data_IF_587175726010
#
_entry.id   IF_587175726010
#
_cell.length_a   1.000
_cell.length_b   1.000
_cell.length_c   1.000
_cell.angle_alpha   90.00
_cell.angle_beta   90.00
_cell.angle_gamma   90.00
#
_symmetry.space_group_name_H-M   'P 1'
#
loop_
_entity.id
_entity.type
_entity.pdbx_description
1 polymer ?
#
# COMPACT_ATOMS: atom_id res chain seq x y z
N UNK A 1 24.83 -23.91 6.08
CA UNK A 1 23.36 -24.00 5.66
C UNK A 1 23.35 -22.12 4.83
N UNK A 2 23.34 -22.20 3.46
CA UNK A 2 23.30 -20.62 2.71
C UNK A 2 22.04 -20.17 3.27
N UNK A 3 21.36 -19.56 3.69
CA UNK A 3 20.19 -18.68 3.50
C UNK A 3 19.44 -18.42 2.51
N UNK A 4 18.89 -19.07 1.64
CA UNK A 4 18.41 -18.81 0.46
C UNK A 4 17.69 -17.72 0.94
N UNK A 5 17.77 -15.83 0.63
CA UNK A 5 17.08 -14.74 0.54
C UNK A 5 15.84 -15.43 -0.23
N UNK A 6 14.47 -15.15 0.21
CA UNK A 6 13.34 -15.11 -0.20
C UNK A 6 13.62 -13.74 -1.26
N UNK A 7 12.77 -13.51 -2.58
CA UNK A 7 12.45 -12.52 -3.30
C UNK A 7 11.61 -11.46 -2.46
N UNK A 8 11.12 -11.85 -1.56
CA UNK A 8 10.47 -10.61 -0.51
C UNK A 8 11.04 -10.51 0.89
N UNK A 9 12.08 -10.91 0.96
CA UNK A 9 13.27 -10.27 2.04
C UNK A 9 13.23 -8.62 1.81
N UNK A 10 13.27 -7.33 2.61
CA UNK A 10 12.92 -6.10 3.08
C UNK A 10 12.10 -5.46 1.99
N UNK A 11 11.23 -6.04 1.41
CA UNK A 11 9.88 -5.81 1.02
C UNK A 11 8.60 -5.71 1.90
N UNK A 12 7.96 -4.67 1.00
CA UNK A 12 6.62 -4.36 2.15
C UNK A 12 5.53 -4.66 2.06
N UNK A 13 4.69 -5.55 2.67
CA UNK A 13 3.27 -5.49 1.96
C UNK A 13 2.59 -4.53 1.65
N UNK A 14 1.07 -4.50 1.13
CA UNK A 14 0.47 -3.66 0.20
C UNK A 14 -0.86 -3.36 1.28
N UNK A 15 -0.79 -1.95 1.32
CA UNK A 15 -2.30 -1.83 2.35
C UNK A 15 -3.30 -1.01 1.00
N UNK A 16 -4.43 -0.93 1.42
CA UNK A 16 -5.54 -0.37 -0.21
C UNK A 16 -5.04 1.25 -0.05
N UNK A 17 -4.09 2.20 0.62
CA UNK A 17 -4.35 2.99 -0.11
C UNK A 17 -2.70 3.52 -0.83
N UNK A 18 -2.37 2.18 -1.10
CA UNK A 18 -1.04 1.99 -2.30
C UNK A 18 -1.64 2.04 -3.42
N UNK A 19 -0.74 2.66 -4.58
CA UNK A 19 -0.96 2.40 -5.55
C UNK A 19 -0.39 1.36 -6.74
N UNK A 20 -1.41 1.02 -7.28
CA UNK A 20 -0.94 0.24 -8.40
C UNK A 20 -0.07 0.98 -10.11
N UNK A 21 0.54 0.04 -11.00
CA UNK A 21 0.64 0.86 -12.27
C UNK A 21 0.66 -0.26 -13.22
N UNK A 22 0.21 0.10 -14.10
CA UNK A 22 0.23 -0.77 -15.44
C UNK A 22 1.42 -0.14 -16.31
N UNK A 23 2.14 -1.38 -17.22
CA UNK A 23 2.93 -0.62 -17.68
C UNK A 23 2.33 0.24 -19.39
N UNK A 24 1.00 0.34 -20.02
CA UNK A 24 0.27 0.34 -20.63
C UNK A 24 -0.57 1.60 -20.80
N UNK A 25 -0.58 2.04 -19.05
CA UNK A 25 -1.89 3.11 -18.09
C UNK A 25 -1.15 4.30 -18.25
N UNK A 26 -1.47 5.42 -18.22
CA UNK A 26 -1.14 7.01 -17.32
C UNK A 26 -1.19 7.17 -15.82
N UNK A 27 -2.09 6.56 -15.53
CA UNK A 27 -2.55 6.15 -13.75
C UNK A 27 -2.40 5.59 -13.05
N UNK A 28 -2.45 6.16 -11.69
CA UNK A 28 -2.06 5.02 -10.69
C UNK A 28 -2.69 5.03 -9.33
N UNK A 29 -3.68 4.01 -9.83
CA UNK A 29 -4.82 3.98 -8.94
C UNK A 29 -4.67 3.19 -7.85
N UNK A 30 -5.53 3.32 -6.57
CA UNK A 30 -5.39 2.92 -5.10
C UNK A 30 -6.28 1.25 -5.49
N UNK A 31 -5.63 0.40 -4.57
CA UNK A 31 -5.96 -0.66 -4.25
C UNK A 31 -7.67 -0.67 -3.83
N UNK A 32 -8.41 -1.59 -3.98
CA UNK A 32 -9.43 -2.13 -2.86
C UNK A 32 -9.59 -3.09 -2.65
N UNK A 33 -9.58 -3.13 -1.03
CA UNK A 33 -9.68 -4.40 -0.71
C UNK A 33 -11.45 -5.02 -0.31
N UNK A 34 -11.49 -6.19 -1.04
CA UNK A 34 -12.61 -6.78 -1.20
C UNK A 34 -12.84 -8.01 -0.38
N UNK A 35 -11.62 -8.74 -0.45
CA UNK A 35 -10.95 -9.91 0.54
C UNK A 35 -11.83 -10.30 2.04
N UNK A 36 -11.34 -8.74 3.02
CA UNK A 36 -11.96 -8.87 3.96
C UNK A 36 -12.22 -7.82 4.67
N UNK A 37 -12.47 -7.03 6.02
CA UNK A 37 -12.73 -5.99 6.42
C UNK A 37 -11.84 -5.77 7.85
N UNK A 38 -11.07 -6.67 8.43
CA UNK A 38 -10.51 -7.10 9.87
C UNK A 38 -9.23 -6.75 10.02
N UNK A 39 -8.41 -7.24 8.59
CA UNK A 39 -6.69 -7.12 9.06
C UNK A 39 -6.28 -5.70 8.75
N UNK A 40 -5.79 -5.07 9.22
CA UNK A 40 -4.88 -3.44 8.71
C UNK A 40 -3.96 -3.60 9.49
N UNK A 41 -2.55 -2.63 8.62
CA UNK A 41 -1.36 -2.96 8.36
C UNK A 41 -1.05 -1.48 8.98
N UNK A 42 -0.46 -1.14 10.13
CA UNK A 42 0.27 -0.01 11.40
C UNK A 42 -0.89 1.18 11.21
N UNK A 43 -1.93 -0.03 11.26
CA UNK A 43 -3.02 1.07 12.37
C UNK A 43 -3.73 0.42 13.09
N UNK A 44 -4.09 1.56 14.30
CA UNK A 44 -5.18 1.07 15.68
C UNK A 44 -5.81 1.25 15.22
N UNK A 45 -6.55 2.62 14.77
CA UNK A 45 -7.98 3.01 14.52
C UNK A 45 -8.83 2.43 13.64
N UNK A 46 -8.31 1.46 12.65
CA UNK A 46 -9.56 0.73 11.83
C UNK A 46 -9.59 1.51 9.99
N UNK A 47 -8.69 2.24 9.65
CA UNK A 47 -9.39 3.01 8.61
C UNK A 47 -8.81 2.40 8.24
N UNK A 48 -9.85 1.47 6.80
CA UNK A 48 -9.73 0.92 5.87
C UNK A 48 -8.86 1.44 4.79
N UNK A 49 -7.92 2.39 4.80
CA UNK A 49 -6.79 2.78 3.80
C UNK A 49 -5.92 1.57 4.14
N UNK A 50 -5.64 1.19 5.65
CA UNK A 50 -4.71 0.29 6.00
C UNK A 50 -4.92 -0.95 5.78
N UNK A 51 -5.99 -1.58 5.12
CA UNK A 51 -6.20 -2.51 4.58
C UNK A 51 -5.56 -3.30 4.30
N UNK A 52 -4.64 -4.98 4.60
CA UNK A 52 -3.75 -5.27 3.68
C UNK A 52 -4.63 -5.79 2.78
N UNK A 53 -3.40 -6.00 1.49
CA UNK A 53 -4.53 -6.28 0.06
C UNK A 53 -3.90 -7.80 -0.36
N UNK A 54 -4.67 -8.71 -0.49
CA UNK A 54 -4.52 -9.90 -0.87
C UNK A 54 -4.58 -10.74 -2.34
N UNK A 55 -4.19 -11.56 -2.55
CA UNK A 55 -4.18 -12.01 -3.99
C UNK A 55 -5.57 -12.18 -4.50
N UNK A 56 -6.77 -12.20 -4.15
CA UNK A 56 -8.00 -12.11 -4.58
C UNK A 56 -8.66 -10.46 -4.69
N UNK A 57 -7.93 -9.34 -4.27
CA UNK A 57 -8.21 -8.03 -3.94
C UNK A 57 -7.67 -7.65 -5.87
N UNK A 58 -8.55 -7.59 -6.58
CA UNK A 58 -8.61 -7.28 -8.18
C UNK A 58 -9.07 -6.11 -8.40
N UNK A 59 -9.40 -5.62 -7.71
CA UNK A 59 -10.52 -4.24 -8.04
C UNK A 59 -9.56 -2.90 -7.46
N UNK A 60 -9.88 -1.86 -8.12
CA UNK A 60 -9.10 -0.33 -7.95
C UNK A 60 -9.92 0.73 -7.94
N UNK A 61 -9.37 1.53 -7.21
CA UNK A 61 -10.19 3.16 -7.02
C UNK A 61 -9.30 4.30 -7.28
N UNK A 62 -10.36 4.50 -8.39
CA UNK A 62 -11.31 5.11 -8.89
C UNK A 62 -12.31 3.73 -9.73
N UNK A 63 -13.26 3.37 -9.76
CA UNK A 63 -13.67 1.90 -10.37
C UNK A 63 -13.48 2.65 -11.71
N UNK A 64 -13.69 1.62 -13.31
CA UNK A 64 -13.68 2.09 -14.14
C UNK A 64 -12.06 2.55 -15.01
N UNK A 65 -11.80 3.07 -15.79
CA UNK A 65 -10.33 3.35 -16.31
C UNK A 65 -9.80 3.76 -15.07
N UNK A 66 -9.16 2.55 -14.04
CA UNK A 66 -8.46 3.03 -13.37
C UNK A 66 -6.69 3.43 -13.41
N UNK A 67 -6.47 2.96 -14.61
CA UNK A 67 -5.35 3.53 -15.45
C UNK A 67 -4.97 4.39 -16.50
N UNK A 68 -6.29 4.92 -16.81
CA UNK A 68 -6.25 6.39 -17.42
C UNK A 68 -6.62 5.42 -18.56
N UNK A 69 -5.63 6.65 -19.41
CA UNK A 69 -5.61 5.89 -21.16
C UNK A 69 -4.69 4.41 -21.25
N UNK A 70 -4.88 3.40 -22.47
CA UNK A 70 -4.23 2.49 -22.49
C UNK A 70 -3.46 2.46 -23.51
N UNK A 71 -2.36 2.24 -23.82
CA UNK A 71 -1.72 2.16 -25.28
C UNK A 71 -1.96 1.25 -25.88
N UNK A 72 -2.67 -0.04 -25.53
CA UNK A 72 -2.91 -1.23 -26.26
C UNK A 72 -4.70 -1.20 -26.69
N UNK A 73 -4.85 -0.04 -26.68
CA UNK A 73 -6.02 0.19 -27.20
C UNK A 73 -5.78 1.62 -27.96
N UNK A 74 -5.56 1.73 -29.15
CA UNK A 74 -5.41 2.64 -30.07
C UNK A 74 -6.64 3.00 -30.44
N UNK A 75 -6.92 4.34 -31.23
CA UNK A 75 -7.77 4.73 -31.56
C UNK A 75 -7.00 6.09 -32.86
N UNK A 76 -8.33 6.35 -33.38
CA UNK A 76 -8.02 7.51 -34.75
C UNK A 76 -7.40 9.04 -33.90
N UNK A 77 -7.90 9.16 -33.00
CA UNK A 77 -7.89 10.38 -32.13
C UNK A 77 -6.61 10.32 -30.68
N UNK A 78 -6.41 9.31 -30.89
CA UNK A 78 -5.12 8.92 -29.64
C UNK A 78 -6.12 7.31 -29.09
N UNK A 79 -5.19 6.97 -27.51
CA UNK A 79 -5.55 6.20 -26.81
C UNK A 79 -7.04 6.14 -26.33
N UNK A 80 -7.54 4.67 -26.19
CA UNK A 80 -8.81 5.14 -25.51
C UNK A 80 -8.70 4.58 -23.93
N UNK A 81 -9.66 4.83 -23.10
CA UNK A 81 -9.98 4.93 -21.91
C UNK A 81 -9.58 2.83 -21.46
N UNK A 82 -8.96 2.99 -20.37
CA UNK A 82 -8.26 1.38 -19.94
C UNK A 82 -9.69 0.65 -19.99
N UNK A 83 -9.77 -0.38 -20.20
CA UNK A 83 -10.97 -1.20 -20.40
C UNK A 83 -10.30 -2.49 -19.21
N UNK A 84 -9.53 -2.01 -17.83
CA UNK A 84 -8.86 -3.24 -17.23
C UNK A 84 -10.06 -4.33 -16.93
N UNK A 85 -9.34 -5.52 -16.96
CA UNK A 85 -10.05 -6.87 -16.71
C UNK A 85 -8.79 -7.70 -16.13
N UNK A 86 -8.89 -8.37 -14.91
CA UNK A 86 -8.09 -9.24 -14.44
C UNK A 86 -7.72 -10.62 -15.54
N UNK A 87 -6.67 -10.76 -15.26
CA UNK A 87 -6.24 -12.11 -16.15
C UNK A 87 -5.60 -12.77 -14.47
N UNK A 88 -6.78 -13.86 -14.15
CA UNK A 88 -6.55 -14.69 -12.63
C UNK A 88 -6.00 -13.81 -11.65
N UNK A 89 -5.29 -13.90 -10.53
CA UNK A 89 -5.10 -13.74 -9.29
C UNK A 89 -3.54 -12.59 -9.08
N UNK A 90 -3.15 -11.83 -8.30
CA UNK A 90 -2.02 -11.31 -8.06
C UNK A 90 -1.06 -12.66 -8.11
N UNK A 91 0.04 -12.52 -8.73
CA UNK A 91 1.15 -13.67 -8.58
C UNK A 91 2.10 -12.75 -8.32
N UNK A 92 3.63 -13.97 -7.50
CA UNK A 92 4.78 -13.41 -6.70
C UNK A 92 4.05 -13.09 -5.28
N UNK A 93 3.41 -13.38 -4.99
CA UNK A 93 2.71 -13.70 -3.58
C UNK A 93 3.10 -13.69 -2.22
N UNK A 94 3.09 -13.34 -0.71
CA UNK A 94 4.08 -14.18 0.43
C UNK A 94 3.46 -14.75 0.67
N UNK A 95 3.86 -15.90 0.61
CA UNK A 95 3.03 -17.63 1.13
C UNK A 95 2.93 -18.00 2.71
N UNK A 96 3.66 -17.09 2.92
CA UNK A 96 3.80 -17.28 4.89
C UNK A 96 2.75 -16.52 5.35
N UNK A 97 2.56 -15.57 4.48
CA UNK A 97 1.10 -14.89 5.77
C UNK A 97 0.44 -14.30 5.03
N UNK A 98 -1.32 -15.19 5.30
CA UNK A 98 -2.13 -15.65 5.22
C UNK A 98 -3.03 -14.50 5.89
N UNK A 99 -3.85 -13.76 4.77
CA UNK A 99 -5.06 -12.89 5.61
C UNK A 99 -6.42 -13.71 5.41
N UNK A 100 -7.38 -14.33 6.17
CA UNK A 100 -8.21 -15.35 6.21
C UNK A 100 -7.67 -16.40 5.09
N UNK A 101 -6.16 -16.70 5.17
CA UNK A 101 -6.26 -17.97 4.04
C UNK A 101 -5.67 -17.77 3.16
N UNK A 102 -6.06 -16.38 2.82
CA UNK A 102 -5.43 -15.92 1.30
C UNK A 102 -3.70 -15.31 1.40
N UNK A 103 -3.24 -15.79 0.43
CA UNK A 103 -1.91 -15.06 0.32
C UNK A 103 -1.74 -13.40 -0.13
N UNK A 104 -0.94 -13.30 0.79
CA UNK A 104 -0.67 -11.66 0.71
C UNK A 104 0.48 -10.85 -0.17
N UNK A 105 0.16 -10.04 -1.01
CA UNK A 105 0.74 -8.83 -1.76
C UNK A 105 1.89 -8.00 -1.28
N UNK A 106 2.70 -8.08 -1.82
CA UNK A 106 3.83 -7.55 -1.40
C UNK A 106 4.29 -6.51 -3.08
N UNK A 107 5.65 -5.59 -2.80
CA UNK A 107 6.44 -4.86 -3.87
C UNK A 107 6.47 -5.73 -4.66
N UNK A 108 7.08 -7.34 -5.02
CA UNK A 108 7.13 -7.36 -5.68
C UNK A 108 6.51 -8.17 -6.87
N UNK A 109 4.79 -8.10 -6.36
CA UNK A 109 4.01 -8.99 -6.69
C UNK A 109 3.29 -8.66 -7.96
N UNK A 110 2.78 -9.12 -8.93
CA UNK A 110 2.10 -8.66 -9.89
C UNK A 110 0.92 -9.37 -10.96
N UNK A 111 0.14 -8.50 -11.43
CA UNK A 111 -1.59 -8.53 -12.31
C UNK A 111 -1.28 -8.89 -13.60
N UNK A 112 -1.53 -9.84 -14.22
CA UNK A 112 -1.78 -9.40 -15.61
C UNK A 112 -3.39 -8.96 -16.03
N UNK A 113 -3.24 -8.09 -16.86
CA UNK A 113 -4.73 -7.93 -17.63
C UNK A 113 -4.73 -8.71 -18.66
N UNK A 114 -6.15 -8.79 -18.89
CA UNK A 114 -6.61 -9.59 -20.28
C UNK A 114 -6.36 -8.83 -21.43
N UNK A 115 -6.02 -7.73 -21.70
CA UNK A 115 -5.63 -7.13 -22.69
C UNK A 115 -4.24 -7.01 -22.82
N UNK A 116 -3.50 -7.75 -22.14
CA UNK A 116 -2.18 -7.97 -22.19
C UNK A 116 -1.38 -7.03 -21.33
N UNK A 117 -1.86 -5.16 -20.33
CA UNK A 117 -0.88 -4.58 -19.67
C UNK A 117 -0.74 -5.63 -17.91
N UNK A 118 0.78 -5.24 -17.92
CA UNK A 118 1.17 -5.61 -16.53
C UNK A 118 1.04 -4.84 -15.80
N UNK A 119 0.39 -5.51 -14.51
CA UNK A 119 0.33 -4.19 -13.60
C UNK A 119 1.36 -4.81 -12.36
N UNK A 120 1.78 -3.69 -11.65
CA UNK A 120 2.74 -3.80 -10.46
C UNK A 120 2.54 -2.59 -9.65
N UNK A 121 3.43 -3.18 -8.60
CA UNK A 121 3.03 -2.57 -7.30
C UNK A 121 4.17 -0.84 -7.33
N UNK A 122 3.31 -0.25 -7.25
CA UNK A 122 3.98 1.52 -7.94
C UNK A 122 4.34 2.30 -5.81
N UNK A 123 3.23 2.30 -5.14
CA UNK A 123 3.82 3.00 -4.03
C UNK A 123 2.72 1.50 -3.14
N UNK A 124 3.50 1.07 -1.98
CA UNK A 124 2.89 -0.22 -0.94
C UNK A 124 1.67 0.75 -0.10
N UNK A 125 1.71 1.74 -0.23
CA UNK A 125 0.93 2.61 1.28
C UNK A 125 1.22 2.71 2.29
N UNK A 126 2.28 1.83 3.21
CA UNK A 126 2.36 1.89 3.92
C UNK A 126 3.44 3.45 4.26
N UNK A 127 3.48 4.12 5.24
CA UNK A 127 4.27 4.59 6.05
C UNK A 127 5.01 4.44 7.42
N UNK A 128 5.90 4.72 7.75
CA UNK A 128 6.84 4.55 9.04
C UNK A 128 6.31 5.72 10.20
N UNK A 129 4.98 5.38 10.90
CA UNK A 129 4.23 6.32 11.15
C UNK A 129 5.12 6.40 13.01
N UNK A 130 5.50 6.96 13.19
CA UNK A 130 6.49 7.45 15.12
C UNK A 130 4.90 6.83 15.73
N UNK A 131 4.91 5.97 16.37
CA UNK A 131 3.86 5.28 17.04
C UNK A 131 3.92 6.67 18.11
N UNK A 132 2.98 7.41 19.17
CA UNK A 132 2.03 8.06 20.10
C UNK A 132 3.16 7.54 21.28
N UNK A 133 3.37 6.30 21.58
CA UNK A 133 4.45 5.61 22.58
C UNK A 133 5.62 5.74 22.25
N UNK A 134 6.04 5.52 20.84
CA UNK A 134 7.62 5.85 20.37
C UNK A 134 7.99 7.68 20.84
N UNK A 135 6.89 8.82 20.50
CA UNK A 135 6.91 10.05 20.33
C UNK A 135 7.38 10.20 22.23
N UNK A 136 6.41 9.33 23.20
CA UNK A 136 6.51 9.66 24.23
C UNK A 136 7.31 9.10 25.14
N UNK A 137 8.10 8.13 24.31
CA UNK A 137 9.31 7.15 25.10
C UNK A 137 10.69 8.02 24.10
N UNK A 138 11.36 8.77 23.43
CA UNK A 138 11.57 9.43 22.92
C UNK A 138 12.65 10.53 23.41
N UNK A 139 13.87 9.92 23.88
CA UNK A 139 14.48 10.33 24.36
C UNK A 139 15.25 12.18 24.09
N UNK A 140 14.73 13.11 24.83
CA UNK A 140 14.56 14.94 24.00
C UNK A 140 16.28 15.19 23.70
N UNK A 141 17.15 14.62 24.56
CA UNK A 141 18.50 15.50 24.28
C UNK A 141 19.33 14.66 22.79
N UNK A 142 18.86 13.20 22.64
CA UNK A 142 19.22 12.71 21.69
C UNK A 142 18.36 13.24 20.54
N UNK A 143 17.76 13.66 20.25
CA UNK A 143 16.39 13.75 19.28
C UNK A 143 17.16 15.04 19.02
N UNK A 144 17.05 16.13 19.79
CA UNK A 144 17.65 17.04 20.10
C UNK A 144 19.43 17.88 19.21
N UNK A 145 20.21 16.65 19.63
CA UNK A 145 21.25 16.40 18.95
C UNK A 145 21.46 16.34 17.56
N UNK A 146 20.44 15.33 16.87
CA UNK A 146 19.98 14.86 15.91
C UNK A 146 19.59 16.07 15.06
N UNK A 147 18.70 16.47 15.68
CA UNK A 147 17.73 17.96 15.06
C UNK A 147 17.49 18.91 15.50
N UNK A 148 18.52 19.93 16.28
CA UNK A 148 18.17 21.14 16.73
C UNK A 148 17.06 21.85 16.79
N UNK A 149 16.19 21.88 15.43
CA UNK A 149 15.13 22.50 14.76
C UNK A 149 14.02 21.92 15.78
N UNK A 150 13.84 20.48 16.20
CA UNK A 150 12.72 19.58 16.62
C UNK A 150 12.41 19.36 18.24
N UNK A 151 11.86 20.56 18.83
CA UNK A 151 11.53 20.75 19.76
C UNK A 151 10.30 19.54 20.42
N UNK A 152 11.23 18.13 20.89
CA UNK A 152 9.98 17.20 21.47
C UNK A 152 9.54 17.69 22.42
N UNK A 153 9.33 18.72 23.48
CA UNK A 153 8.78 18.52 24.18
C UNK A 153 7.01 18.91 23.49
N UNK A 154 7.61 20.38 23.16
CA UNK A 154 6.22 20.52 22.35
C UNK A 154 5.47 19.67 21.39
N UNK A 155 6.24 18.82 20.76
CA UNK A 155 5.58 17.63 20.09
C UNK A 155 5.51 16.47 20.55
N UNK A 156 5.49 16.41 21.91
CA UNK A 156 4.99 15.57 23.25
C UNK A 156 3.64 16.05 23.60
N UNK A 157 3.44 17.17 23.62
CA UNK A 157 2.45 17.71 24.57
C UNK A 157 1.24 17.89 23.43
N UNK A 158 1.39 18.19 22.34
CA UNK A 158 0.66 18.10 21.15
C UNK A 158 -0.52 16.43 20.58
N UNK A 159 0.87 15.63 21.10
CA UNK A 159 0.70 14.09 20.60
C UNK A 159 -0.75 13.81 21.88
N UNK A 160 -0.04 14.31 23.05
CA UNK A 160 -1.32 14.20 24.32
C UNK A 160 -2.47 15.23 24.17
N UNK A 161 -2.19 16.37 23.77
CA UNK A 161 -3.51 16.65 23.51
C UNK A 161 -5.03 16.10 22.57
N UNK A 162 -3.73 15.56 21.55
CA UNK A 162 -4.47 14.88 20.49
C UNK A 162 -5.41 13.18 21.11
N UNK A 163 -4.93 12.67 22.08
CA UNK A 163 -5.63 11.66 22.85
C UNK A 163 -6.38 12.09 23.82
N UNK A 164 -6.21 13.23 24.12
CA UNK A 164 -7.52 13.50 25.05
C UNK A 164 -8.56 13.91 24.14
N UNK A 165 -8.70 14.64 23.19
CA UNK A 165 -10.02 14.88 22.34
C UNK A 165 -10.34 14.07 21.19
N UNK A 166 -9.80 12.33 21.48
CA UNK A 166 -10.49 11.74 20.92
C UNK A 166 -10.94 10.79 21.79
N UNK A 167 -11.54 11.23 22.79
CA UNK A 167 -12.32 10.30 24.31
C UNK A 167 -13.46 11.47 24.10
#
# INVERSE_FOLDING_TARGET
MSQQSSPHDGKHFVVQKGKAQCNQGDQFPQHKVTSHKKHFWNDSDGNADFLGVTEDDLQFNPPGPSFGKCKLKPSSGGNLPCSYAPAGKWQKTYDKVKIMGKKIVTEVSELQCVVGGKITIKDHGQRGEMSKKSVKNADNKTVQHINPLVKMQDYKETVLESEIDAY
#
